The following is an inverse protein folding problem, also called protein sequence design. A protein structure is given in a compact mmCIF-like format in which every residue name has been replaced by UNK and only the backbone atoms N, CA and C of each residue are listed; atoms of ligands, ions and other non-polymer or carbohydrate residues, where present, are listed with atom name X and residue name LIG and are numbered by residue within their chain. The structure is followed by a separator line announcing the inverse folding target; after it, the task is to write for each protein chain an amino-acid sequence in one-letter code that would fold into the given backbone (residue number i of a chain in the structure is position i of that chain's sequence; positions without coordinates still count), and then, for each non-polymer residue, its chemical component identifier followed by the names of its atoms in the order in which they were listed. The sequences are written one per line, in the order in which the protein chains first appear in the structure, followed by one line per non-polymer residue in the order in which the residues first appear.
data_IF_092919000753
#
_entry.id   IF_092919000753
#
_cell.length_a   1.000
_cell.length_b   1.000
_cell.length_c   1.000
_cell.angle_alpha   90.00
_cell.angle_beta   90.00
_cell.angle_gamma   90.00
#
_symmetry.space_group_name_H-M   'P 1'
#
loop_
_entity.id
_entity.type
_entity.pdbx_description
1 polymer ?
#
# COMPACT_ATOMS: atom_id res chain seq x y z
N UNK A 1 14.38 28.18 37.24
CA UNK A 1 13.50 26.92 37.24
C UNK A 1 12.17 27.58 37.97
N UNK A 2 11.76 28.04 39.32
CA UNK A 2 10.65 28.87 39.67
C UNK A 2 9.63 29.52 38.59
N UNK A 3 10.05 30.21 37.79
CA UNK A 3 9.37 30.80 36.66
C UNK A 3 8.37 29.88 35.95
N UNK A 4 9.26 29.04 35.41
CA UNK A 4 9.00 27.71 34.31
C UNK A 4 7.78 26.63 35.17
N UNK A 5 8.08 26.58 36.31
CA UNK A 5 7.03 25.81 37.40
C UNK A 5 5.95 26.16 37.01
N UNK A 6 6.20 27.90 38.01
CA UNK A 6 4.44 28.82 38.24
C UNK A 6 3.95 28.72 36.91
N UNK A 7 4.33 28.80 35.51
CA UNK A 7 3.93 29.06 34.61
C UNK A 7 3.08 27.69 34.17
N UNK A 8 3.77 26.52 34.08
CA UNK A 8 3.46 25.40 33.40
C UNK A 8 2.03 24.72 34.65
N UNK A 9 2.31 24.94 36.11
CA UNK A 9 1.24 24.90 37.00
C UNK A 9 0.16 26.07 36.75
N UNK A 10 0.34 27.09 36.14
CA UNK A 10 -1.03 27.73 36.00
C UNK A 10 -1.68 27.30 34.76
N UNK A 11 -0.85 27.16 33.54
CA UNK A 11 -1.44 25.95 32.59
C UNK A 11 -2.62 25.18 32.55
N UNK A 12 -2.14 24.55 33.71
CA UNK A 12 -2.40 23.41 33.77
C UNK A 12 -4.01 23.64 34.74
N UNK A 13 -3.71 24.24 35.40
CA UNK A 13 -4.89 24.89 36.63
C UNK A 13 -5.69 25.74 35.56
N UNK A 14 -5.52 26.33 34.49
CA UNK A 14 -6.44 27.08 33.85
C UNK A 14 -7.07 26.20 32.36
N UNK A 15 -6.52 24.86 32.89
CA UNK A 15 -7.08 23.85 31.48
C UNK A 15 -6.66 24.07 30.41
N UNK A 16 -5.65 24.36 30.10
CA UNK A 16 -4.41 24.66 28.54
C UNK A 16 -4.46 23.03 28.47
N UNK A 17 -3.31 22.72 29.34
CA UNK A 17 -2.89 21.01 29.26
C UNK A 17 -3.60 20.43 28.35
N UNK A 18 -5.12 20.30 29.99
CA UNK A 18 -6.38 19.23 29.30
C UNK A 18 -7.01 19.72 28.04
N UNK A 19 -6.94 20.85 27.62
CA UNK A 19 -7.42 21.28 25.95
C UNK A 19 -6.75 20.82 24.96
N UNK A 20 -5.13 20.86 25.39
CA UNK A 20 -4.07 20.50 24.43
C UNK A 20 -3.82 18.67 24.28
N UNK A 21 -4.19 18.06 25.45
CA UNK A 21 -4.11 16.76 25.70
C UNK A 21 -5.35 16.38 25.03
N UNK A 22 -6.74 16.94 24.79
CA UNK A 22 -7.98 16.27 24.53
C UNK A 22 -7.51 17.03 22.75
N UNK A 23 -7.34 17.82 22.53
CA UNK A 23 -6.87 18.43 20.96
C UNK A 23 -6.13 17.53 19.97
N UNK A 24 -5.37 16.51 20.32
CA UNK A 24 -4.63 15.33 19.55
C UNK A 24 -5.77 14.79 19.40
N UNK A 25 -6.76 14.44 20.04
CA UNK A 25 -7.63 13.77 19.81
C UNK A 25 -8.62 14.10 18.41
N UNK A 26 -8.48 14.90 17.95
CA UNK A 26 -9.51 15.79 16.93
C UNK A 26 -9.25 15.61 15.61
N UNK A 27 -10.05 15.78 14.62
CA UNK A 27 -9.72 15.57 12.95
C UNK A 27 -8.52 16.46 12.10
N UNK A 28 -8.06 16.29 12.35
CA UNK A 28 -6.50 17.14 11.59
C UNK A 28 -7.25 17.85 10.62
N UNK A 29 -8.45 17.93 9.45
CA UNK A 29 -8.94 18.50 8.90
C UNK A 29 -9.33 19.69 9.13
N UNK A 30 -9.46 19.40 10.60
CA UNK A 30 -10.27 20.81 11.49
C UNK A 30 -9.36 21.49 12.20
N UNK A 31 -7.78 21.22 12.31
CA UNK A 31 -6.69 21.99 12.55
C UNK A 31 -5.84 23.03 11.29
N UNK A 32 -5.38 24.28 11.37
CA UNK A 32 -4.99 24.89 10.49
C UNK A 32 -3.41 24.16 10.93
N UNK A 33 -2.58 23.49 9.46
CA UNK A 33 -1.42 22.82 9.77
C UNK A 33 -1.60 21.35 9.71
N UNK A 34 -2.86 20.71 10.17
CA UNK A 34 -3.29 19.71 10.46
C UNK A 34 -2.40 18.77 10.96
N UNK A 35 -1.44 17.09 10.75
CA UNK A 35 -0.81 16.80 11.67
C UNK A 35 0.24 17.36 11.97
N UNK A 36 0.94 17.97 11.24
CA UNK A 36 2.64 18.44 11.85
C UNK A 36 2.14 19.76 12.65
N UNK A 37 0.62 20.54 13.11
CA UNK A 37 0.39 21.13 13.92
C UNK A 37 -0.34 19.94 15.31
N UNK A 38 -0.50 18.94 15.01
CA UNK A 38 -0.66 18.40 16.34
C UNK A 38 0.71 17.43 16.99
N UNK A 39 1.36 17.37 16.14
CA UNK A 39 2.81 17.00 16.57
C UNK A 39 3.33 17.87 17.88
N UNK A 40 3.31 19.04 16.44
CA UNK A 40 3.98 20.67 17.53
C UNK A 40 3.40 20.20 18.99
N UNK A 41 1.67 20.66 19.21
CA UNK A 41 1.38 20.04 20.08
C UNK A 41 1.78 19.49 21.60
N UNK A 42 1.90 18.29 20.37
CA UNK A 42 2.49 16.88 21.00
C UNK A 42 3.75 17.14 22.25
N UNK A 43 4.71 17.62 21.14
CA UNK A 43 6.05 17.86 22.27
C UNK A 43 5.71 19.29 22.92
N UNK A 44 5.40 20.18 22.49
CA UNK A 44 4.70 21.38 23.64
C UNK A 44 4.28 20.61 25.05
N UNK A 45 3.87 19.98 24.67
CA UNK A 45 2.83 19.06 25.89
C UNK A 45 3.70 18.04 26.66
N UNK A 46 4.13 17.30 25.95
CA UNK A 46 5.22 16.33 26.69
C UNK A 46 6.11 17.28 27.23
N UNK A 47 6.25 18.66 26.87
CA UNK A 47 7.55 19.37 27.48
C UNK A 47 7.30 20.07 28.78
N UNK A 48 5.78 20.49 28.76
CA UNK A 48 5.11 21.16 30.31
C UNK A 48 5.02 19.82 31.07
N UNK A 49 4.30 18.83 30.46
CA UNK A 49 4.63 17.80 31.56
C UNK A 49 5.98 17.46 32.29
N UNK A 50 6.73 18.20 31.97
CA UNK A 50 8.23 17.31 32.56
C UNK A 50 8.82 18.86 33.60
N UNK A 51 9.29 18.87 34.88
CA UNK A 51 9.81 19.42 35.83
C UNK A 51 8.91 19.83 36.55
N UNK A 52 7.93 19.81 36.82
CA UNK A 52 6.80 20.09 37.71
C UNK A 52 7.51 19.18 38.97
N UNK A 53 8.30 20.38 40.42
CA UNK A 53 8.36 19.40 41.06
C UNK A 53 7.87 19.38 42.36
N UNK A 54 6.40 20.60 42.70
CA UNK A 54 5.41 20.66 43.96
C UNK A 54 4.39 21.71 43.13
N UNK A 55 3.14 20.99 43.33
CA UNK A 55 1.89 22.12 43.63
C UNK A 55 0.29 21.20 43.93
N UNK A 56 -0.45 22.25 44.69
CA UNK A 56 -1.73 21.59 44.82
C UNK A 56 -2.44 20.15 44.39
N UNK A 57 -1.95 19.87 43.33
CA UNK A 57 -2.82 19.11 42.27
C UNK A 57 -2.10 17.94 41.75
N UNK A 58 -0.25 17.80 42.28
CA UNK A 58 0.35 16.50 41.81
C UNK A 58 0.28 15.47 41.93
N UNK A 59 -0.75 14.68 42.50
CA UNK A 59 -1.40 13.64 42.89
C UNK A 59 -2.07 13.67 41.48
N UNK A 60 -2.73 14.06 41.52
CA UNK A 60 -3.94 14.07 40.30
C UNK A 60 -3.30 14.07 38.55
N UNK A 61 -2.47 15.02 38.60
CA UNK A 61 -1.42 15.36 37.57
C UNK A 61 -1.04 14.09 37.18
N UNK A 62 -0.23 13.47 38.46
CA UNK A 62 0.57 12.26 37.79
C UNK A 62 -0.40 11.13 37.52
N UNK A 63 -1.34 10.99 38.51
CA UNK A 63 -1.98 9.42 38.30
C UNK A 63 -3.24 9.84 37.38
N UNK A 64 -3.77 10.94 36.95
CA UNK A 64 -4.86 10.57 35.98
C UNK A 64 -4.31 11.79 34.90
N UNK A 65 -3.87 12.62 34.89
CA UNK A 65 -3.63 13.60 33.44
C UNK A 65 -2.68 13.16 32.50
N UNK A 66 -1.31 12.89 33.42
CA UNK A 66 -0.30 12.44 32.80
C UNK A 66 -0.65 10.98 32.23
N UNK A 67 -1.00 10.17 32.59
CA UNK A 67 -1.93 9.09 31.62
C UNK A 67 -2.84 9.09 30.18
N UNK A 68 -3.63 10.01 30.86
CA UNK A 68 -4.23 10.91 29.23
C UNK A 68 -3.48 11.27 28.52
N UNK A 69 -2.56 12.09 28.76
CA UNK A 69 -1.88 12.79 27.80
C UNK A 69 -1.18 11.59 26.96
N UNK A 70 -0.42 10.68 27.72
CA UNK A 70 0.37 9.27 27.06
C UNK A 70 -0.76 8.78 26.15
N UNK A 71 -2.09 8.27 26.70
CA UNK A 71 -2.87 7.87 25.43
C UNK A 71 -3.51 8.35 24.75
N UNK A 72 -3.41 9.91 25.10
CA UNK A 72 -3.84 10.78 23.41
C UNK A 72 -2.47 11.19 22.95
N UNK A 73 -1.34 10.83 23.21
CA UNK A 73 -0.03 10.88 22.22
C UNK A 73 -0.36 9.45 21.39
N UNK A 74 -0.34 8.30 22.24
CA UNK A 74 -0.45 7.08 21.31
C UNK A 74 -1.32 6.96 20.13
N UNK A 75 -2.45 7.59 20.42
CA UNK A 75 -3.74 7.39 19.84
C UNK A 75 -3.46 8.27 18.41
N UNK A 76 -2.81 9.34 18.70
CA UNK A 76 -2.12 10.04 17.48
C UNK A 76 -1.32 9.81 16.82
N UNK A 77 -0.22 8.49 17.56
CA UNK A 77 0.80 8.17 16.78
C UNK A 77 0.44 6.84 15.99
N UNK A 78 -0.92 6.49 16.32
CA UNK A 78 -1.60 5.23 15.66
C UNK A 78 -2.19 5.22 14.39
N UNK A 79 -2.90 7.14 14.67
CA UNK A 79 -3.44 7.45 13.37
C UNK A 79 -1.79 7.80 12.13
N UNK A 80 -1.40 8.27 12.90
CA UNK A 80 -0.02 8.80 12.30
C UNK A 80 0.54 7.74 10.85
N UNK A 81 0.75 6.47 11.99
CA UNK A 81 1.17 4.67 11.68
C UNK A 81 0.17 4.62 10.27
N UNK A 82 -1.18 4.55 10.81
CA UNK A 82 -2.57 4.17 9.89
C UNK A 82 -1.99 4.81 8.45
N UNK A 83 -2.04 6.22 8.78
CA UNK A 83 -2.11 6.89 7.14
C UNK A 83 -0.86 6.57 6.87
N UNK A 84 0.67 6.58 7.24
CA UNK A 84 1.82 6.08 6.58
C UNK A 84 1.55 4.88 5.98
N UNK A 85 0.53 3.84 6.51
CA UNK A 85 0.81 2.57 5.74
C UNK A 85 -0.37 2.70 4.22
N UNK A 86 -0.96 3.61 4.28
CA UNK A 86 -2.30 3.52 3.26
C UNK A 86 -1.59 5.09 2.44
N UNK A 87 -0.90 5.40 2.85
CA UNK A 87 -0.64 6.87 1.58
C UNK A 87 0.39 6.15 0.32
N UNK A 88 0.88 6.78 -0.70
CA UNK A 88 1.59 6.70 -1.43
C UNK A 88 2.94 7.57 -1.10
N UNK A 89 2.78 8.64 -0.14
CA UNK A 89 4.14 9.20 0.70
C UNK A 89 4.49 8.89 1.93
N UNK A 90 4.83 7.50 2.37
CA UNK A 90 4.90 7.33 3.83
C UNK A 90 5.80 8.25 4.75
N UNK A 91 7.07 8.83 3.76
CA UNK A 91 8.35 9.21 4.55
C UNK A 91 7.46 10.06 5.70
N UNK A 92 6.40 11.01 5.45
CA UNK A 92 5.96 12.70 5.94
C UNK A 92 5.25 12.07 7.17
N UNK A 93 4.54 11.10 6.92
CA UNK A 93 3.75 10.51 8.14
C UNK A 93 4.52 9.61 9.42
N UNK A 94 5.39 8.94 8.72
CA UNK A 94 6.72 8.60 9.73
C UNK A 94 7.46 9.55 9.90
N UNK A 95 7.82 10.51 9.78
CA UNK A 95 8.33 10.96 10.46
C UNK A 95 7.55 12.00 11.47
N UNK A 96 6.33 12.53 11.54
CA UNK A 96 5.29 12.63 13.12
C UNK A 96 5.53 11.63 13.08
N UNK A 97 5.53 10.75 13.48
CA UNK A 97 5.18 9.29 13.91
C UNK A 97 6.67 8.71 15.19
N UNK A 98 7.50 9.48 14.18
CA UNK A 98 8.85 9.57 15.11
C UNK A 98 8.55 10.44 15.97
N UNK A 99 8.69 11.59 16.13
CA UNK A 99 8.08 13.00 16.74
C UNK A 99 7.64 12.94 18.23
N UNK A 100 6.61 12.41 17.57
CA UNK A 100 5.16 12.14 18.78
C UNK A 100 5.62 10.83 19.37
N UNK A 101 6.57 9.58 19.20
CA UNK A 101 6.93 8.87 19.62
C UNK A 101 8.68 9.25 20.46
N UNK A 102 9.46 10.58 20.22
CA UNK A 102 10.42 10.87 20.39
C UNK A 102 9.61 12.27 22.39
N UNK A 103 8.23 12.62 21.84
CA UNK A 103 7.40 12.97 23.17
C UNK A 103 7.61 12.02 24.22
N UNK A 104 6.88 11.02 23.82
CA UNK A 104 6.40 10.02 24.56
C UNK A 104 7.50 9.33 25.37
N UNK A 105 9.14 9.43 25.03
CA UNK A 105 10.03 9.10 25.30
C UNK A 105 10.42 10.15 26.50
N UNK A 106 10.76 11.19 25.91
CA UNK A 106 10.90 12.31 26.67
C UNK A 106 9.74 11.73 28.51
N UNK A 107 8.46 11.97 27.83
CA UNK A 107 7.64 12.05 29.36
C UNK A 107 7.80 10.56 29.78
N UNK A 108 8.07 9.23 29.32
CA UNK A 108 8.47 8.22 30.13
C UNK A 108 9.74 8.11 30.57
N UNK A 109 11.16 9.17 30.14
CA UNK A 109 12.49 8.74 31.12
C UNK A 109 12.17 9.83 32.41
N UNK A 110 11.35 10.82 32.69
CA UNK A 110 10.46 12.01 33.58
C UNK A 110 9.91 11.08 34.44
N UNK A 111 8.72 10.32 33.90
CA UNK A 111 7.55 9.83 34.82
C UNK A 111 7.57 8.27 34.20
N UNK A 112 8.39 7.37 34.68
CA UNK A 112 8.74 5.82 35.01
C UNK A 112 7.21 4.81 34.84
N UNK A 113 6.25 5.40 36.38
CA UNK A 113 5.52 4.83 36.39
C UNK A 113 4.33 4.80 35.11
N UNK A 114 4.72 5.52 34.20
CA UNK A 114 3.79 5.79 33.17
C UNK A 114 4.20 4.83 31.95
N UNK A 115 4.98 4.04 32.03
CA UNK A 115 5.87 2.71 30.78
C UNK A 115 4.84 1.63 31.62
N UNK A 116 3.80 0.98 32.30
CA UNK A 116 3.33 0.37 32.58
C UNK A 116 1.72 0.51 31.71
N UNK A 117 1.11 1.91 31.64
CA UNK A 117 0.45 2.41 31.00
C UNK A 117 0.31 2.57 29.66
N UNK A 118 1.86 3.11 29.12
CA UNK A 118 1.62 2.70 27.79
C UNK A 118 2.10 1.35 27.08
N UNK A 119 2.17 0.07 28.49
CA UNK A 119 2.24 -1.23 27.60
C UNK A 119 0.97 -1.65 27.54
N UNK A 120 0.04 -1.34 28.80
CA UNK A 120 -1.06 -1.59 28.51
C UNK A 120 -2.08 -1.19 27.13
N UNK A 121 -1.36 0.51 26.97
CA UNK A 121 -2.56 0.70 25.87
C UNK A 121 -2.96 0.14 24.57
N UNK A 122 -4.23 -0.01 24.26
CA UNK A 122 -4.46 -0.26 22.88
C UNK A 122 -3.85 -0.29 21.73
N UNK A 123 -3.52 1.43 22.01
CA UNK A 123 -3.03 2.18 21.09
C UNK A 123 -1.47 1.82 20.56
N UNK A 124 -1.26 1.93 21.66
CA UNK A 124 0.76 0.98 22.20
C UNK A 124 0.86 -0.52 21.09
N UNK A 125 -0.39 -1.12 21.47
CA UNK A 125 -0.29 -2.69 20.46
C UNK A 125 -0.59 -2.40 19.10
N UNK A 126 -1.71 -1.96 19.12
CA UNK A 126 -1.88 -1.56 17.79
C UNK A 126 -0.36 -1.21 17.21
N UNK A 127 0.50 -0.51 17.63
CA UNK A 127 1.90 0.09 17.11
C UNK A 127 2.57 -1.05 16.96
N UNK A 128 2.52 -2.36 18.16
CA UNK A 128 3.70 -3.58 18.37
C UNK A 128 3.32 -4.43 17.49
N UNK A 129 1.89 -4.74 16.95
CA UNK A 129 1.36 -5.62 15.94
C UNK A 129 1.94 -5.46 14.41
N UNK A 130 2.07 -4.05 14.73
CA UNK A 130 2.39 -3.51 12.57
C UNK A 130 4.22 -4.07 12.27
N UNK A 131 4.07 -4.71 11.35
CA UNK A 131 5.01 -5.44 10.59
C UNK A 131 5.85 -4.19 9.50
N UNK A 132 5.87 -3.10 9.72
CA UNK A 132 6.23 -2.04 9.19
C UNK A 132 8.20 -1.96 9.57
N UNK A 133 8.75 -1.60 8.56
CA UNK A 133 10.60 -1.65 8.83
C UNK A 133 10.52 -0.34 9.74
N UNK A 134 10.12 0.67 9.28
CA UNK A 134 9.62 2.14 9.40
C UNK A 134 9.02 2.21 11.25
N UNK A 135 8.15 1.21 11.48
CA UNK A 135 7.30 1.82 12.19
C UNK A 135 8.50 0.84 13.34
N UNK A 136 8.84 -0.52 13.56
CA UNK A 136 9.86 -1.21 14.14
C UNK A 136 10.47 -0.09 14.40
N UNK A 137 11.69 0.44 14.13
CA UNK A 137 12.95 1.10 13.65
C UNK A 137 12.52 1.81 14.89
N UNK A 138 11.20 2.30 15.34
CA UNK A 138 10.90 3.58 15.96
C UNK A 138 10.83 3.24 17.05
N UNK A 139 10.02 2.43 17.18
CA UNK A 139 10.13 1.49 18.76
C UNK A 139 10.58 0.87 19.40
N UNK A 140 12.00 0.01 18.37
CA UNK A 140 13.03 0.14 19.10
C UNK A 140 14.46 0.64 19.50
N UNK A 141 14.13 1.64 18.91
CA UNK A 141 15.04 2.61 18.81
C UNK A 141 14.42 3.60 20.19
N UNK A 142 13.33 3.85 20.51
CA UNK A 142 12.61 4.23 21.70
C UNK A 142 12.76 3.72 22.93
N UNK A 143 13.08 2.12 22.78
CA UNK A 143 13.52 1.57 24.07
C UNK A 143 14.84 1.30 24.17
N UNK A 144 15.65 1.50 23.19
CA UNK A 144 17.19 1.19 23.47
C UNK A 144 17.69 2.86 24.04
N UNK A 145 16.87 4.11 23.91
CA UNK A 145 17.12 5.26 24.14
C UNK A 145 16.95 5.17 25.83
N UNK A 146 15.63 5.13 26.02
CA UNK A 146 15.12 4.94 27.35
C UNK A 146 15.85 4.04 28.42
N UNK A 147 16.25 2.95 27.96
CA UNK A 147 17.63 1.83 29.06
C UNK A 147 18.79 2.61 29.13
N UNK A 148 19.02 3.18 27.40
CA UNK A 148 20.67 3.93 27.70
C UNK A 148 20.83 5.05 28.27
N UNK A 149 19.27 5.73 28.54
CA UNK A 149 19.58 7.43 29.43
C UNK A 149 19.08 7.32 31.21
N UNK A 150 18.36 6.20 31.12
CA UNK A 150 18.37 6.13 32.15
C UNK A 150 18.59 4.55 33.03
N UNK A 151 19.25 3.96 33.19
CA UNK A 151 19.19 2.51 33.83
C UNK A 151 18.57 1.94 34.74
N UNK A 152 18.31 3.11 35.88
CA UNK A 152 16.99 3.07 36.90
C UNK A 152 15.91 2.44 36.31
N UNK A 153 15.10 2.82 35.10
CA UNK A 153 14.22 2.50 34.63
C UNK A 153 14.01 0.72 34.80
N UNK A 154 15.54 -0.12 34.28
CA UNK A 154 15.28 -1.45 34.53
C UNK A 154 14.92 -2.18 35.47
N UNK A 155 15.51 -1.27 37.01
CA UNK A 155 14.87 -1.60 38.34
C UNK A 155 14.21 -1.13 38.52
N UNK A 156 12.88 -0.59 37.96
CA UNK A 156 11.41 0.23 38.40
C UNK A 156 10.35 -1.06 37.86
N UNK A 157 10.84 -1.03 36.84
CA UNK A 157 9.85 -1.31 35.87
C UNK A 157 9.28 -2.89 36.06
N UNK A 158 10.31 -3.58 36.69
CA UNK A 158 9.55 -4.92 37.12
C UNK A 158 9.42 -6.25 35.99
N UNK A 159 9.98 -7.51 36.50
CA UNK A 159 10.05 -8.69 35.37
C UNK A 159 8.89 -8.41 34.14
N UNK A 160 7.64 -8.04 34.89
CA UNK A 160 6.83 -8.57 33.67
C UNK A 160 6.80 -7.83 32.41
N UNK A 161 6.78 -5.95 32.58
CA UNK A 161 7.67 -5.12 32.26
C UNK A 161 8.28 -4.68 31.13
N UNK A 162 9.50 -5.73 31.61
CA UNK A 162 10.42 -5.64 30.93
C UNK A 162 10.44 -7.42 30.13
N UNK A 163 9.62 -8.22 30.57
CA UNK A 163 9.56 -9.35 29.48
C UNK A 163 8.55 -8.86 28.33
N UNK A 164 7.52 -8.18 28.97
CA UNK A 164 6.87 -7.89 27.34
C UNK A 164 7.52 -7.03 26.37
N UNK A 165 8.77 -6.03 27.05
CA UNK A 165 9.29 -5.24 26.24
C UNK A 165 10.31 -6.34 25.62
N UNK A 166 10.75 -7.03 25.97
CA UNK A 166 12.27 -8.30 25.30
C UNK A 166 11.38 -9.25 24.75
N UNK A 167 10.23 -9.48 24.72
CA UNK A 167 9.24 -10.41 23.75
C UNK A 167 9.42 -9.35 22.12
N UNK A 168 8.67 -8.59 22.51
CA UNK A 168 8.56 -7.63 21.28
C UNK A 168 9.95 -7.13 20.40
N UNK A 169 11.37 -6.93 20.91
CA UNK A 169 12.51 -6.16 20.83
C UNK A 169 13.06 -7.87 20.13
N UNK A 170 13.00 -9.02 20.95
CA UNK A 170 12.99 -10.16 19.88
C UNK A 170 12.44 -10.84 19.00
N UNK A 171 11.11 -10.23 19.07
CA UNK A 171 10.13 -10.51 17.74
C UNK A 171 10.84 -10.17 16.75
N UNK A 172 10.84 -8.70 16.71
CA UNK A 172 11.60 -7.42 15.79
C UNK A 172 12.60 -8.19 15.10
N UNK A 173 13.35 -8.11 16.21
CA UNK A 173 14.94 -8.83 15.59
C UNK A 173 14.63 -10.34 15.03
N UNK A 174 13.66 -11.27 15.16
CA UNK A 174 13.68 -12.44 14.41
C UNK A 174 12.95 -12.02 12.88
N UNK A 175 12.10 -10.77 12.92
CA UNK A 175 11.01 -10.66 11.71
C UNK A 175 11.61 -9.64 10.74
N UNK A 176 12.52 -8.92 11.34
CA UNK A 176 13.04 -7.95 9.99
C UNK A 176 14.56 -8.41 9.54
N UNK A 177 14.84 -8.16 8.48
CA UNK A 177 16.39 -7.98 8.17
C UNK A 177 16.88 -6.64 8.01
N UNK A 178 16.18 -5.68 8.34
CA UNK A 178 16.81 -4.86 8.28
C UNK A 178 18.22 -4.12 9.62
N UNK A 179 18.98 -3.73 8.98
CA UNK A 179 20.33 -3.92 9.89
C UNK A 179 20.44 -2.66 11.35
N UNK A 180 19.03 -1.89 10.96
CA UNK A 180 18.32 -0.31 11.87
C UNK A 180 18.01 -1.43 13.22
N UNK A 181 16.95 -2.13 12.84
CA UNK A 181 16.29 -2.75 13.69
C UNK A 181 17.27 -3.48 14.79
N UNK A 182 17.96 -4.63 13.45
CA UNK A 182 18.88 -5.90 14.00
C UNK A 182 20.04 -4.83 15.47
N UNK A 183 20.86 -3.92 14.72
CA UNK A 183 21.31 -3.11 15.97
C UNK A 183 21.38 -2.01 17.13
N UNK A 184 19.91 -1.98 17.02
CA UNK A 184 19.11 -1.80 18.15
C UNK A 184 18.36 -2.55 19.43
N UNK A 185 18.17 -3.69 18.35
CA UNK A 185 17.95 -4.77 19.15
C UNK A 185 18.88 -5.17 19.93
N UNK A 186 19.57 -5.66 19.53
CA UNK A 186 21.23 -5.87 19.86
C UNK A 186 21.83 -5.07 21.12
N UNK A 187 21.47 -3.79 20.90
CA UNK A 187 21.80 -2.98 21.71
C UNK A 187 21.37 -3.19 23.27
N UNK A 188 19.92 -2.83 22.42
CA UNK A 188 18.75 -2.86 23.92
C UNK A 188 19.30 -3.95 24.80
N UNK A 189 19.20 -5.47 24.43
CA UNK A 189 19.36 -6.33 24.54
C UNK A 189 20.93 -6.68 25.23
N UNK A 190 21.79 -6.35 25.42
CA UNK A 190 23.48 -5.75 25.86
C UNK A 190 22.73 -4.97 27.12
N UNK A 191 21.92 -4.02 27.08
CA UNK A 191 21.63 -3.12 28.13
C UNK A 191 21.14 -3.27 29.46
N UNK A 192 20.14 -4.54 28.88
CA UNK A 192 19.82 -5.04 29.74
C UNK A 192 20.11 -6.01 30.21
N UNK A 193 20.89 -6.84 29.56
CA UNK A 193 21.70 -8.26 30.27
C UNK A 193 23.19 -7.11 31.40
N UNK A 194 23.78 -5.90 31.13
CA UNK A 194 24.47 -5.75 31.77
C UNK A 194 24.27 -5.32 33.02
N UNK A 195 22.26 -4.91 33.46
CA UNK A 195 21.77 -4.03 34.17
C UNK A 195 21.74 -4.95 35.48
N UNK A 196 21.43 -6.22 35.66
CA UNK A 196 21.67 -7.52 36.97
C UNK A 196 21.75 -8.71 36.07
N UNK A 197 22.16 -9.27 37.26
CA UNK A 197 22.49 -11.34 37.02
C UNK A 197 20.98 -11.82 36.98
N UNK A 198 20.36 -11.69 37.65
CA UNK A 198 18.71 -11.90 37.62
C UNK A 198 18.09 -11.45 36.27
N UNK A 199 18.39 -10.66 35.25
CA UNK A 199 18.08 -9.99 34.43
C UNK A 199 19.07 -11.18 33.23
N UNK A 200 19.84 -11.49 33.40
CA UNK A 200 20.86 -12.04 32.41
C UNK A 200 20.04 -13.64 32.43
N UNK A 201 19.81 -14.27 33.84
CA UNK A 201 19.25 -15.12 33.77
C UNK A 201 18.00 -15.40 33.24
N UNK A 202 17.30 -14.34 33.08
CA UNK A 202 15.91 -14.27 32.25
C UNK A 202 15.67 -14.20 31.15
N UNK A 203 16.85 -13.74 30.48
CA UNK A 203 17.26 -13.61 28.62
C UNK A 203 17.56 -15.01 28.43
N UNK A 204 18.49 -15.43 29.20
CA UNK A 204 19.29 -17.22 28.36
C UNK A 204 18.07 -17.91 29.13
N UNK A 205 16.77 -18.27 30.19
CA UNK A 205 16.28 -18.92 30.33
C UNK A 205 14.84 -18.83 29.52
N UNK A 206 14.79 -17.76 28.71
CA UNK A 206 13.86 -17.24 27.50
C UNK A 206 13.68 -17.57 26.57
N UNK A 207 14.87 -17.07 25.80
CA UNK A 207 15.41 -16.87 24.27
C UNK A 207 16.48 -17.43 24.22
N UNK A 208 16.79 -19.12 24.65
CA UNK A 208 17.48 -20.14 24.36
C UNK A 208 18.30 -20.40 22.98
N UNK A 209 17.76 -19.78 21.68
CA UNK A 209 18.09 -19.82 20.28
C UNK A 209 18.65 -18.42 20.24
N UNK A 210 19.23 -17.33 20.88
CA UNK A 210 18.74 -16.31 20.71
C UNK A 210 20.65 -16.06 20.42
N UNK A 211 21.96 -16.56 20.76
CA UNK A 211 23.10 -16.29 20.24
C UNK A 211 22.81 -17.34 18.63
N UNK A 212 22.16 -18.09 18.34
CA UNK A 212 21.87 -18.54 17.13
C UNK A 212 21.69 -17.89 16.02
N UNK A 213 20.32 -16.85 16.49
CA UNK A 213 20.46 -16.24 16.02
C UNK A 213 20.90 -15.06 15.65
N UNK A 214 21.36 -14.51 16.51
CA UNK A 214 22.38 -13.05 16.71
C UNK A 214 23.55 -13.26 15.73
N UNK A 215 24.13 -14.72 15.65
CA UNK A 215 25.11 -15.56 14.83
C UNK A 215 24.53 -15.29 13.42
N UNK A 216 23.52 -16.10 12.96
CA UNK A 216 23.21 -16.23 11.40
C UNK A 216 22.75 -15.48 10.97
N UNK A 217 21.66 -14.28 11.49
CA UNK A 217 20.75 -13.89 10.82
C UNK A 217 21.64 -11.98 10.71
N UNK A 218 22.16 -11.97 11.98
CA UNK A 218 22.97 -10.38 11.72
C UNK A 218 24.41 -10.65 11.89
N UNK A 219 25.21 -11.47 11.87
CA UNK A 219 26.85 -11.62 11.49
C UNK A 219 26.84 -10.62 10.11
N UNK A 220 27.99 -9.50 10.15
CA UNK A 220 28.37 -8.83 8.92
C UNK A 220 27.10 -8.17 8.42
N UNK A 221 26.42 -6.94 9.38
CA UNK A 221 25.68 -6.72 9.18
C UNK A 221 26.03 -4.96 9.46
N UNK A 222 27.33 -5.28 9.92
CA UNK A 222 28.04 -3.19 10.42
C UNK A 222 27.73 -3.26 11.92
N UNK A 223 27.56 -4.00 12.71
CA UNK A 223 27.61 -3.66 13.80
C UNK A 223 28.22 -5.14 14.96
N UNK A 224 29.36 -5.85 14.24
CA UNK A 224 29.28 -7.07 15.19
C UNK A 224 30.23 -7.03 16.18
N UNK A 225 30.73 -5.58 16.97
CA UNK A 225 31.64 -5.32 17.75
C UNK A 225 30.20 -5.40 18.84
N UNK A 226 28.69 -5.19 18.87
CA UNK A 226 27.68 -5.41 19.72
C UNK A 226 27.06 -6.33 19.65
N UNK A 227 27.27 -7.24 18.32
CA UNK A 227 26.38 -8.73 18.46
C UNK A 227 27.38 -9.68 19.27
N UNK A 228 29.09 -9.60 19.44
CA UNK A 228 29.82 -9.98 20.20
C UNK A 228 30.30 -9.94 21.24
N UNK A 229 29.04 -8.63 22.13
CA UNK A 229 28.91 -8.57 23.25
C UNK A 229 27.71 -9.28 23.96
N UNK A 230 26.83 -9.32 22.75
CA UNK A 230 25.70 -10.09 22.93
C UNK A 230 25.78 -11.69 23.04
N UNK A 231 26.53 -12.15 22.46
CA UNK A 231 27.01 -13.57 22.22
C UNK A 231 27.68 -13.84 23.30
N UNK A 232 28.96 -13.26 24.02
CA UNK A 232 29.52 -13.58 24.98
C UNK A 232 28.65 -13.84 26.29
N UNK A 233 27.51 -12.09 26.65
CA UNK A 233 26.80 -12.67 27.88
C UNK A 233 26.01 -13.73 27.73
N UNK A 234 25.31 -14.29 26.31
CA UNK A 234 24.95 -15.49 26.18
C UNK A 234 25.64 -16.68 26.60
N UNK A 235 27.16 -16.58 26.22
CA UNK A 235 27.35 -17.44 26.47
C UNK A 235 28.22 -17.98 27.78
N UNK A 236 28.18 -16.91 29.10
CA UNK A 236 28.65 -17.35 30.50
C UNK A 236 27.87 -18.02 30.76
N UNK A 237 28.21 -19.34 31.38
CA UNK A 237 27.52 -20.55 31.64
C UNK A 237 26.50 -20.50 32.82
N UNK A 238 25.78 -20.73 32.95
CA UNK A 238 25.27 -21.69 33.65
C UNK A 238 24.54 -22.78 33.36
N UNK A 239 24.85 -23.75 34.18
CA UNK A 239 24.66 -25.19 33.81
C UNK A 239 23.32 -25.40 34.27
N UNK A 240 22.93 -25.04 33.01
CA UNK A 240 20.77 -25.94 33.16
C UNK A 240 21.39 -27.06 32.14
N UNK A 241 21.09 -28.38 33.21
CA UNK A 241 21.34 -29.46 32.57
C UNK A 241 19.04 -29.54 31.92
N UNK A 242 18.86 -29.47 31.24
CA UNK A 242 17.79 -29.73 30.08
C UNK A 242 17.19 -31.06 30.64
N UNK A 243 16.39 -31.57 31.02
CA UNK A 243 15.35 -32.80 30.89
C UNK A 243 15.08 -32.84 29.41
N UNK A 244 15.85 -33.85 28.79
CA UNK A 244 15.88 -34.37 27.29
C UNK A 244 14.53 -34.15 26.77
N UNK A 245 13.23 -34.59 27.76
CA UNK A 245 12.17 -34.81 27.43
C UNK A 245 11.24 -33.67 26.93
N UNK A 246 11.56 -32.41 27.60
CA UNK A 246 11.10 -30.73 27.13
C UNK A 246 11.11 -30.77 25.73
N UNK A 247 12.00 -31.07 24.99
CA UNK A 247 12.83 -30.58 23.83
C UNK A 247 11.52 -31.41 22.94
N UNK A 248 12.10 -32.54 22.95
CA UNK A 248 10.96 -33.43 21.77
C UNK A 248 9.82 -33.06 21.97
N UNK A 249 8.87 -32.88 23.23
CA UNK A 249 7.98 -32.58 23.26
C UNK A 249 7.38 -31.32 22.66
N UNK A 250 8.12 -29.72 23.04
CA UNK A 250 8.18 -28.97 22.21
C UNK A 250 8.30 -28.79 20.70
N UNK A 251 9.13 -30.21 20.44
CA UNK A 251 9.60 -30.18 18.61
C UNK A 251 8.19 -31.27 18.37
N UNK A 252 7.57 -31.99 19.12
CA UNK A 252 6.65 -32.49 18.41
C UNK A 252 5.22 -31.74 17.80
N UNK A 253 4.76 -30.79 19.01
CA UNK A 253 3.65 -29.53 18.96
C UNK A 253 4.25 -28.39 17.90
N UNK A 254 5.32 -28.45 17.60
CA UNK A 254 5.47 -27.19 16.90
C UNK A 254 5.78 -27.71 15.45
N UNK A 255 6.03 -29.32 15.44
CA UNK A 255 5.65 -30.15 14.08
C UNK A 255 4.04 -30.16 13.47
N UNK A 256 3.31 -30.27 14.74
CA UNK A 256 1.73 -29.87 14.55
C UNK A 256 1.29 -28.85 14.67
N UNK A 257 1.63 -28.42 14.72
CA UNK A 257 1.15 -26.58 14.37
C UNK A 257 1.61 -26.21 13.13
N UNK A 258 2.78 -26.81 12.67
CA UNK A 258 3.43 -26.29 11.06
C UNK A 258 2.31 -27.17 10.62
N UNK A 259 2.20 -28.22 10.58
CA UNK A 259 1.68 -29.34 9.89
C UNK A 259 -0.08 -28.59 9.74
N UNK A 260 -0.45 -28.65 10.42
CA UNK A 260 -1.98 -27.70 10.76
C UNK A 260 -1.71 -26.67 9.79
N UNK A 261 -1.21 -25.63 10.39
CA UNK A 261 -0.93 -24.47 9.49
C UNK A 261 -0.50 -24.68 7.68
N UNK A 262 0.70 -25.35 7.44
CA UNK A 262 0.37 -25.80 6.11
C UNK A 262 -0.88 -25.87 5.67
N UNK A 263 -1.19 -26.92 5.93
CA UNK A 263 -2.47 -27.40 5.82
C UNK A 263 -3.68 -26.61 5.71
N UNK A 264 -3.82 -25.78 6.69
CA UNK A 264 -5.03 -24.88 6.33
C UNK A 264 -4.52 -23.76 5.00
N UNK A 265 -3.50 -23.42 4.91
CA UNK A 265 -3.01 -22.51 3.58
C UNK A 265 -2.99 -23.65 2.99
N UNK A 266 -2.71 -24.53 1.98
CA UNK A 266 -3.61 -25.08 1.47
C UNK A 266 -4.96 -25.33 0.90
N UNK A 267 -5.73 -25.55 2.33
CA UNK A 267 -7.33 -25.66 2.02
C UNK A 267 -7.86 -24.10 1.64
N UNK A 268 -7.31 -22.69 2.19
CA UNK A 268 -7.15 -22.00 1.86
C UNK A 268 -7.28 -21.24 -0.02
N UNK A 269 -5.96 -21.78 -0.15
CA UNK A 269 -5.90 -22.13 -2.12
C UNK A 269 -6.72 -22.75 -2.60
N UNK A 270 -7.13 -23.61 -2.12
CA UNK A 270 -7.75 -24.99 -3.26
C UNK A 270 -9.72 -24.18 -3.42
N UNK A 271 -10.08 -23.06 -1.63
CA UNK A 271 -10.98 -22.46 -1.89
C UNK A 271 -11.27 -21.35 -2.99
N UNK A 272 -9.55 -21.04 -3.42
CA UNK A 272 -9.88 -19.87 -4.63
C UNK A 272 -10.18 -20.54 -5.93
N UNK A 273 -9.64 -21.93 -5.90
CA UNK A 273 -8.76 -22.45 -6.95
C UNK A 273 -10.13 -22.66 -8.40
N UNK A 274 -11.41 -23.01 -7.74
CA UNK A 274 -12.54 -23.61 -8.66
C UNK A 274 -13.36 -22.02 -9.65
N UNK A 275 -12.86 -20.21 -8.69
CA UNK A 275 -12.93 -19.73 -9.39
C UNK A 275 -12.05 -19.38 -10.04
N UNK A 276 -10.98 -19.73 -10.10
CA UNK A 276 -9.92 -18.72 -11.16
C UNK A 276 -10.24 -20.02 -12.25
N UNK A 277 -9.90 -21.59 -12.09
CA UNK A 277 -10.21 -22.56 -13.33
C UNK A 277 -11.53 -22.04 -14.03
N UNK A 278 -12.74 -21.55 -13.60
CA UNK A 278 -14.18 -20.88 -14.11
C UNK A 278 -13.73 -20.20 -14.92
N UNK A 279 -12.63 -18.70 -14.15
CA UNK A 279 -12.19 -17.77 -15.14
C UNK A 279 -12.12 -18.03 -16.20
N UNK A 280 -10.71 -18.96 -16.16
CA UNK A 280 -9.55 -19.52 -16.74
C UNK A 280 -10.66 -20.48 -18.01
N UNK A 281 -11.85 -21.02 -17.70
CA UNK A 281 -12.58 -21.72 -18.87
C UNK A 281 -13.52 -21.03 -19.61
N UNK A 282 -14.36 -20.27 -19.08
CA UNK A 282 -14.48 -18.97 -19.11
C UNK A 282 -14.08 -18.36 -20.50
N UNK A 283 -12.81 -17.76 -20.21
CA UNK A 283 -12.06 -17.00 -21.17
C UNK A 283 -11.78 -17.68 -22.08
N UNK A 284 -11.10 -19.09 -22.05
CA UNK A 284 -10.83 -20.15 -23.38
C UNK A 284 -11.96 -20.55 -24.03
N UNK A 285 -13.18 -20.52 -23.47
CA UNK A 285 -14.43 -20.83 -24.38
C UNK A 285 -14.67 -19.66 -25.59
N UNK A 286 -14.85 -18.42 -24.77
CA UNK A 286 -14.82 -17.58 -25.45
C UNK A 286 -13.90 -17.04 -26.22
N UNK A 287 -12.99 -16.97 -26.09
CA UNK A 287 -11.68 -17.40 -27.44
C UNK A 287 -11.91 -18.40 -28.28
N UNK A 288 -12.24 -19.10 -28.49
CA UNK A 288 -12.69 -20.77 -29.45
C UNK A 288 -13.47 -19.73 -29.67
N UNK A 289 -15.02 -19.17 -28.94
CA UNK A 289 -16.28 -18.91 -29.77
C UNK A 289 -16.04 -17.51 -31.14
N UNK A 290 -15.00 -16.58 -30.53
CA UNK A 290 -14.78 -15.76 -31.67
C UNK A 290 -13.71 -16.31 -32.51
N UNK A 291 -12.97 -17.29 -31.95
CA UNK A 291 -12.30 -17.56 -33.80
C UNK A 291 -13.24 -18.17 -34.74
N UNK A 292 -14.08 -19.36 -33.82
CA UNK A 292 -15.07 -20.13 -34.85
C UNK A 292 -15.86 -18.81 -35.56
N UNK A 293 -16.72 -17.79 -34.95
CA UNK A 293 -17.61 -16.76 -35.72
C UNK A 293 -16.45 -15.91 -36.52
N UNK A 294 -14.99 -15.91 -36.40
CA UNK A 294 -14.09 -15.06 -37.35
C UNK A 294 -13.80 -16.09 -38.52
N UNK A 295 -13.49 -17.46 -38.37
CA UNK A 295 -13.45 -18.31 -39.58
C UNK A 295 -15.08 -18.25 -40.15
N UNK A 296 -16.05 -18.44 -39.85
CA UNK A 296 -17.26 -18.51 -40.51
C UNK A 296 -17.86 -17.18 -41.07
N UNK A 297 -17.33 -16.29 -40.39
CA UNK A 297 -17.39 -14.69 -41.51
C UNK A 297 -16.95 -14.94 -42.42
N UNK A 298 -15.30 -15.32 -42.41
CA UNK A 298 -14.37 -15.16 -43.90
C UNK A 298 -14.95 -16.15 -44.63
N UNK A 299 -15.52 -17.42 -44.29
CA UNK A 299 -16.08 -18.12 -45.23
C UNK A 299 -16.83 -17.56 -46.13
N UNK A 300 -18.00 -16.77 -44.80
CA UNK A 300 -19.32 -16.35 -45.87
C UNK A 300 -19.22 -15.02 -46.53
N UNK A 301 -17.81 -14.33 -46.39
CA UNK A 301 -17.52 -13.42 -47.25
C UNK A 301 -16.59 -14.04 -48.73
N UNK A 302 -16.37 -15.25 -48.51
CA UNK A 302 -15.47 -15.41 -49.33
C UNK A 302 -16.64 -16.20 -50.57
N UNK A 303 -17.51 -16.97 -50.00
CA UNK A 303 -18.63 -17.57 -50.19
C UNK A 303 -20.16 -16.61 -51.64
N UNK A 304 -19.43 -15.44 -50.75
CA UNK A 304 -20.98 -14.38 -51.24
C UNK A 304 -19.46 -13.90 -52.89
N UNK A 305 -18.48 -13.56 -52.32
CA UNK A 305 -17.50 -13.09 -53.66
C UNK A 305 -17.85 -13.78 -54.56
N UNK A 306 -17.59 -15.10 -54.20
CA UNK A 306 -17.48 -15.89 -55.34
C UNK A 306 -18.94 -16.33 -55.89
N UNK A 307 -20.14 -16.06 -55.45
CA UNK A 307 -21.11 -15.71 -55.95
C UNK A 307 -21.54 -14.62 -56.93
N UNK A 308 -21.29 -13.22 -56.40
CA UNK A 308 -21.33 -12.34 -57.22
C UNK A 308 -20.69 -11.88 -58.45
N UNK A 309 -19.47 -13.19 -58.38
CA UNK A 309 -18.00 -13.25 -59.27
C UNK A 309 -19.05 -13.76 -60.71
N UNK A 310 -19.55 -14.80 -60.30
CA UNK A 310 -20.52 -15.90 -60.95
C UNK A 310 -21.91 -14.63 -61.49
N UNK A 311 -22.30 -14.28 -60.48
CA UNK A 311 -23.30 -13.47 -61.33
C UNK A 311 -22.99 -12.23 -62.42
N UNK A 312 -21.79 -11.99 -62.10
CA UNK A 312 -21.33 -11.23 -62.96
C UNK A 312 -21.28 -11.33 -64.19
N UNK A 313 -20.58 -12.71 -64.30
CA UNK A 313 -19.91 -13.52 -65.40
C UNK A 313 -21.48 -13.84 -66.01
N UNK A 314 -22.37 -14.76 -65.59
CA UNK A 314 -23.40 -14.83 -66.49
C UNK A 314 -23.68 -13.51 -66.83
N UNK A 315 -23.90 -12.55 -66.20
CA UNK A 315 -25.24 -11.21 -66.77
C UNK A 315 -24.29 -10.69 -68.01
N UNK A 316 -22.59 -10.97 -68.05
CA UNK A 316 -21.78 -10.56 -69.23
C UNK A 316 -21.92 -11.43 -70.28
N UNK A 317 -22.19 -12.84 -70.08
CA UNK A 317 -22.38 -13.86 -71.10
C UNK A 317 -23.88 -13.61 -71.60
N UNK A 318 -25.30 -13.00 -71.24
CA UNK A 318 -26.03 -13.36 -71.38
C UNK A 318 -26.07 -11.84 -72.21
N UNK A 319 -25.52 -10.73 -71.56
CA UNK A 319 -25.44 -8.93 -72.19
C UNK A 319 -24.82 -9.60 -73.51
N UNK A 320 -23.41 -10.53 -73.81
CA UNK A 320 -22.88 -10.74 -75.21
C UNK A 320 -23.82 -11.44 -76.19
N UNK A 321 -24.43 -12.32 -75.55
CA UNK A 321 -24.87 -12.93 -76.48
C UNK A 321 -26.37 -12.19 -76.96
N UNK A 322 -26.90 -11.74 -76.27
CA UNK A 322 -28.19 -10.67 -76.68
C UNK A 322 -27.50 -9.81 -77.59
N UNK A 323 -26.12 -9.11 -77.66
CA UNK A 323 -25.83 -8.23 -78.40
C UNK A 323 -25.73 -8.78 -79.97
N UNK A 324 -25.18 -10.00 -80.00
CA UNK A 324 -24.68 -10.82 -81.16
C UNK A 324 -25.95 -10.84 -81.88
N UNK A 325 -26.95 -11.61 -81.26
CA UNK A 325 -28.12 -12.24 -81.75
C UNK A 325 -29.07 -10.68 -82.64
N UNK A 326 -28.69 -9.25 -81.69
CA UNK A 326 -29.09 -7.93 -82.19
C UNK A 326 -28.29 -7.94 -83.56
N UNK A 327 -27.07 -7.98 -83.79
CA UNK A 327 -26.40 -7.54 -84.50
C UNK A 327 -26.51 -8.50 -85.85
N UNK A 328 -27.23 -9.62 -85.74
CA UNK A 328 -27.24 -10.52 -86.33
C UNK A 328 -28.65 -10.61 -86.78
N UNK A 329 -29.72 -9.71 -86.94
CA UNK A 329 -30.98 -9.29 -87.29
C UNK A 329 -31.23 -7.74 -87.85
N UNK A 330 -30.07 -6.67 -87.45
CA UNK A 330 -29.83 -5.72 -88.09
C UNK A 330 -29.06 -5.24 -89.30
N UNK A 331 -30.40 -4.74 -89.80
CA UNK A 331 -29.69 -4.62 -91.13
C UNK A 331 -28.46 -3.63 -91.61
N UNK A 332 -27.78 -3.86 -92.73
CA UNK A 332 -26.23 -3.37 -92.76
C UNK A 332 -26.11 -2.01 -93.00
N UNK A 333 -27.04 -1.52 -93.46
CA UNK A 333 -27.14 0.04 -93.44
C UNK A 333 -27.23 0.91 -91.91
N UNK A 334 -28.15 0.23 -90.67
CA UNK A 334 -28.45 0.10 -89.69
C UNK A 334 -27.51 0.43 -88.64
N UNK A 335 -26.22 -0.59 -88.97
CA UNK A 335 -25.29 -1.02 -88.08
C UNK A 335 -24.42 0.03 -87.39
N UNK A 336 -24.08 1.09 -88.22
CA UNK A 336 -23.46 1.97 -87.31
C UNK A 336 -23.91 3.01 -86.43
N UNK A 337 -24.99 3.74 -87.44
CA UNK A 337 -25.91 4.57 -86.37
C UNK A 337 -26.47 3.69 -84.92
N UNK A 338 -26.91 2.30 -84.67
CA UNK A 338 -27.24 1.75 -83.78
C UNK A 338 -25.75 1.76 -82.70
N UNK A 339 -24.78 1.65 -82.81
CA UNK A 339 -23.27 1.81 -82.69
C UNK A 339 -22.77 3.20 -81.86
N UNK A 340 -22.87 3.87 -82.75
CA UNK A 340 -22.69 5.28 -82.23
C UNK A 340 -23.88 5.77 -81.25
N UNK A 341 -25.28 5.43 -81.61
CA UNK A 341 -26.35 5.10 -80.15
C UNK A 341 -26.12 4.41 -78.96
N UNK A 342 -24.93 3.27 -78.61
CA UNK A 342 -24.56 2.44 -77.83
C UNK A 342 -23.40 3.36 -77.28
N UNK A 343 -22.12 3.71 -78.12
CA UNK A 343 -21.54 4.40 -77.75
C UNK A 343 -21.68 5.63 -76.58
N UNK A 344 -22.81 6.81 -77.61
CA UNK A 344 -23.06 7.91 -76.50
C UNK A 344 -23.78 7.41 -75.17
N UNK A 345 -24.40 6.63 -75.42
CA UNK A 345 -25.26 6.06 -74.21
C UNK A 345 -23.94 5.12 -72.92
N UNK A 346 -23.30 4.75 -73.53
CA UNK A 346 -22.40 4.06 -72.99
C UNK A 346 -21.27 5.02 -72.32
N UNK A 347 -20.96 5.98 -72.75
CA UNK A 347 -20.24 7.67 -72.35
C UNK A 347 -20.94 8.03 -71.12
N UNK A 348 -22.65 8.27 -71.12
CA UNK A 348 -22.98 9.06 -70.20
C UNK A 348 -23.09 8.39 -69.15
N UNK A 349 -23.39 6.75 -69.05
CA UNK A 349 -23.23 5.94 -68.07
C UNK A 349 -21.68 6.33 -67.13
N UNK A 350 -20.81 6.39 -68.00
CA UNK A 350 -19.18 5.71 -67.40
C UNK A 350 -19.25 7.14 -66.86
N UNK A 351 -19.63 8.34 -67.61
CA UNK A 351 -19.60 9.83 -67.11
C UNK A 351 -20.28 9.97 -65.74
N UNK A 352 -21.80 9.62 -65.37
CA UNK A 352 -22.75 9.56 -64.29
C UNK A 352 -21.70 8.62 -63.19
N UNK A 353 -21.32 7.31 -63.33
CA UNK A 353 -20.53 6.43 -62.88
C UNK A 353 -19.71 7.66 -61.95
N UNK A 354 -18.78 8.02 -62.62
CA UNK A 354 -17.23 8.53 -62.40
C UNK A 354 -17.75 9.90 -61.61
N UNK A 355 -18.49 10.49 -62.10
CA UNK A 355 -19.06 11.78 -61.03
C UNK A 355 -19.66 11.37 -59.68
N UNK A 356 -20.25 9.93 -59.52
CA UNK A 356 -21.21 9.43 -58.41
C UNK A 356 -20.10 9.12 -57.66
N UNK A 357 -18.52 8.38 -58.39
CA UNK A 357 -17.20 7.96 -57.51
C UNK A 357 -16.51 9.09 -57.12
N UNK A 358 -16.70 9.77 -57.83
CA UNK A 358 -15.96 10.85 -57.21
C UNK A 358 -15.97 11.84 -56.18
N UNK A 359 -17.64 12.06 -55.88
CA UNK A 359 -18.43 12.41 -54.85
C UNK A 359 -18.50 11.39 -53.69
N UNK A 360 -18.52 10.28 -53.85
CA UNK A 360 -18.50 9.45 -52.32
C UNK A 360 -17.03 9.62 -52.14
N UNK A 361 -15.66 9.59 -52.99
CA UNK A 361 -14.62 9.61 -52.35
C UNK A 361 -14.38 11.14 -51.79
N UNK A 362 -14.92 11.75 -51.87
CA UNK A 362 -15.04 13.22 -51.53
C UNK A 362 -15.26 13.46 -50.20
N UNK A 363 -17.09 13.19 -50.27
CA UNK A 363 -17.78 12.52 -48.97
C UNK A 363 -16.75 12.22 -47.76
N UNK A 364 -16.15 10.53 -47.83
CA UNK A 364 -15.44 9.79 -47.44
C UNK A 364 -13.94 10.74 -46.82
N UNK A 365 -13.63 11.37 -47.48
CA UNK A 365 -12.56 12.24 -47.29
C UNK A 365 -12.74 12.92 -46.01
N UNK A 366 -14.05 13.80 -46.46
CA UNK A 366 -14.20 14.98 -45.38
C UNK A 366 -14.88 14.15 -43.90
N UNK A 367 -15.75 13.11 -44.23
CA UNK A 367 -15.88 12.05 -43.40
C UNK A 367 -14.85 11.60 -42.07
N UNK A 368 -13.70 11.88 -42.54
CA UNK A 368 -12.46 11.23 -42.49
C UNK A 368 -12.03 12.24 -41.72
N UNK A 369 -11.75 13.52 -42.38
CA UNK A 369 -10.96 14.94 -41.46
C UNK A 369 -11.91 15.09 -40.43
N UNK A 370 -13.53 15.07 -40.49
CA UNK A 370 -14.84 15.48 -39.40
C UNK A 370 -14.39 14.27 -38.21
N UNK A 371 -13.76 13.45 -38.65
CA UNK A 371 -13.79 12.20 -37.79
C UNK A 371 -12.28 12.43 -36.75
N UNK A 372 -11.34 12.79 -37.71
CA UNK A 372 -10.17 13.37 -37.21
C UNK A 372 -10.06 14.61 -36.01
N UNK A 373 -11.43 15.59 -36.50
CA UNK A 373 -11.30 16.76 -36.08
C UNK A 373 -11.93 16.29 -33.98
N UNK A 374 -12.76 15.39 -34.63
CA UNK A 374 -13.85 15.48 -33.36
C UNK A 374 -12.73 14.50 -32.37
N UNK A 375 -12.01 13.87 -32.77
CA UNK A 375 -11.07 13.12 -32.01
C UNK A 375 -9.97 13.94 -31.36
N UNK A 376 -9.56 14.53 -32.28
CA UNK A 376 -8.69 15.73 -31.58
C UNK A 376 -9.16 16.90 -30.54
N UNK A 377 -10.36 17.54 -30.82
CA UNK A 377 -11.27 18.10 -29.43
C UNK A 377 -11.48 17.04 -28.40
N UNK A 378 -11.36 15.63 -28.58
CA UNK A 378 -11.83 15.32 -27.61
C UNK A 378 -10.73 14.56 -27.12
N UNK A 379 -9.46 14.49 -27.48
CA UNK A 379 -8.39 14.55 -26.78
C UNK A 379 -7.40 15.97 -26.18
N UNK A 380 -8.34 16.99 -26.69
CA UNK A 380 -7.80 18.64 -26.18
C UNK A 380 -8.74 18.66 -24.63
N UNK A 381 -10.13 18.43 -24.83
CA UNK A 381 -11.03 18.38 -23.58
C UNK A 381 -10.34 17.30 -22.51
N UNK A 382 -10.24 16.28 -22.65
CA UNK A 382 -9.02 15.88 -21.80
C UNK A 382 -7.89 16.00 -21.41
N UNK A 383 -7.25 16.75 -21.92
CA UNK A 383 -5.83 17.78 -21.80
C UNK A 383 -5.99 18.73 -20.72
N UNK A 384 -7.15 19.50 -21.58
CA UNK A 384 -7.53 20.70 -20.62
C UNK A 384 -7.76 20.14 -19.29
N UNK A 385 -8.70 19.00 -18.79
CA UNK A 385 -9.87 18.83 -17.86
C UNK A 385 -8.38 18.46 -16.74
N UNK A 386 -6.89 17.89 -17.59
CA UNK A 386 -5.85 17.19 -16.82
C UNK A 386 -5.33 18.30 -16.67
N UNK A 387 -5.15 19.22 -16.87
CA UNK A 387 -4.70 20.62 -16.90
C UNK A 387 -5.33 21.65 -15.66
N UNK A 388 -6.60 21.39 -15.80
CA UNK A 388 -6.97 22.85 -15.50
C UNK A 388 -8.63 21.93 -14.33
N UNK A 389 -8.26 21.03 -13.36
CA UNK A 389 -9.86 20.15 -13.00
C UNK A 389 -10.47 21.42 -12.05
N UNK A 390 -10.05 22.37 -11.62
CA UNK A 390 -10.68 23.51 -10.53
C UNK A 390 -11.34 24.37 -11.36
N UNK A 391 -11.78 24.68 -12.59
CA UNK A 391 -12.46 25.51 -13.61
C UNK A 391 -13.21 24.92 -14.16
N UNK A 392 -13.18 23.53 -14.64
CA UNK A 392 -14.45 22.92 -15.45
C UNK A 392 -15.54 22.34 -14.28
N UNK A 393 -15.33 22.28 -12.83
CA UNK A 393 -16.74 21.88 -11.85
C UNK A 393 -17.39 22.88 -12.17
N UNK A 394 -16.99 24.58 -11.81
CA UNK A 394 -17.79 25.21 -11.73
C UNK A 394 -18.88 25.32 -13.35
N UNK A 395 -18.55 25.14 -14.54
CA UNK A 395 -18.98 25.06 -15.42
C UNK A 395 -19.78 23.75 -15.93
N UNK A 396 -20.06 22.92 -15.01
CA UNK A 396 -21.04 21.52 -15.16
C UNK A 396 -21.92 22.18 -14.37
N UNK A 397 -21.87 22.86 -13.16
CA UNK A 397 -22.89 23.74 -12.91
C UNK A 397 -24.10 24.45 -13.08
N UNK A 398 -23.53 25.03 -14.35
CA UNK A 398 -24.58 26.04 -15.02
C UNK A 398 -25.35 25.20 -15.99
N UNK A 399 -25.27 24.16 -16.48
CA UNK A 399 -26.02 23.41 -17.54
C UNK A 399 -26.99 22.73 -16.48
#
# INVERSE_FOLDING_TARGET
MALKEIVISRLYTHGVLQYCSSSLRFRPARIQGGYAALTQMADLLSTCCVGLAAFRDIEVFSHEFLPSVVESLLFLAERLMNRALRDKAPSEMIRLFRKVFDSIGWLLRAHRHLIHHVLRCKHYESVQICEDDDVSIVTVTLWNDIFRTNSAVLAEMGNRALTDIMDDIVYKMSSSSNPVIGRAAVKTLVLILDHSSSTQQLIQRRYRGLSDLAEKDWRGKGFDSALDQLIDHLQLDVPWKEPKESSEECVRAACVIQAAWRAHLTRRRLKKLPRAVSTLQRSFREKRRQQQEHTERRRAEEELRHQVCLRRQRAMRLFRQHQLHLMEILPAGQVQRYLGELENKAALVIQRVWRGHRERRHFQQHKHILRRHRAAITLQRAAHFLINPSQDVQAQRCL
#
